data_IF_740135796428
#
_entry.id   IF_740135796428
#
_cell.length_a   1.000
_cell.length_b   1.000
_cell.length_c   1.000
_cell.angle_alpha   90.00
_cell.angle_beta   90.00
_cell.angle_gamma   90.00
#
_symmetry.space_group_name_H-M   'P 1'
#
loop_
_entity.id
_entity.type
_entity.pdbx_description
1 polymer ?
#
# COMPACT_ATOMS: atom_id res chain seq x y z
N UNK A 1 -6.17 26.65 7.38
CA UNK A 1 -5.76 25.16 8.02
C UNK A 1 -4.40 24.74 7.80
N UNK A 2 -3.35 24.57 8.48
CA UNK A 2 -2.08 24.59 8.20
C UNK A 2 -1.98 23.17 7.66
N UNK A 3 -1.76 22.71 6.94
CA UNK A 3 -1.17 21.23 5.89
C UNK A 3 0.08 21.13 5.76
N UNK A 4 1.20 20.68 7.01
CA UNK A 4 1.98 20.18 7.07
C UNK A 4 2.75 19.14 6.23
N UNK A 5 3.23 19.41 5.08
CA UNK A 5 3.58 18.62 3.88
C UNK A 5 5.06 18.85 4.12
N UNK A 6 5.60 17.12 4.16
CA UNK A 6 6.77 17.56 4.65
C UNK A 6 7.52 17.50 3.41
N UNK A 7 8.76 18.15 2.76
CA UNK A 7 9.38 18.49 1.77
C UNK A 7 10.28 17.08 1.89
N UNK A 8 10.82 16.67 -0.12
CA UNK A 8 11.84 15.75 0.40
C UNK A 8 13.56 16.59 0.88
N UNK A 9 13.40 17.76 0.96
CA UNK A 9 14.50 18.44 1.26
C UNK A 9 15.12 18.15 3.56
N UNK A 10 13.39 17.65 4.61
CA UNK A 10 13.46 17.27 5.21
C UNK A 10 13.82 15.67 5.28
N UNK A 11 13.71 14.81 4.71
CA UNK A 11 14.14 13.45 4.52
C UNK A 11 15.58 13.36 4.01
N UNK A 12 16.00 14.04 3.67
CA UNK A 12 17.39 14.23 3.04
C UNK A 12 18.46 14.72 4.06
N UNK A 13 18.39 15.28 5.22
CA UNK A 13 19.34 15.50 6.18
C UNK A 13 18.73 14.82 7.50
N UNK A 14 18.60 13.32 7.70
CA UNK A 14 18.37 13.02 9.23
C UNK A 14 19.80 12.71 9.97
N UNK A 15 19.48 13.43 10.91
CA UNK A 15 20.76 13.49 11.86
C UNK A 15 20.82 12.27 13.07
N UNK A 16 22.03 11.74 12.46
CA UNK A 16 21.80 10.29 13.95
C UNK A 16 22.90 10.83 14.66
N UNK A 17 22.49 10.33 16.19
CA UNK A 17 23.87 9.95 17.02
C UNK A 17 24.22 8.83 17.07
N UNK A 18 25.58 9.01 17.24
CA UNK A 18 26.35 7.52 17.87
C UNK A 18 27.07 7.89 19.42
N UNK A 19 26.62 6.48 20.09
CA UNK A 19 27.22 6.68 21.49
C UNK A 19 28.37 5.86 21.21
N UNK A 20 29.92 5.80 21.45
CA UNK A 20 30.62 5.04 21.88
C UNK A 20 31.51 5.40 22.61
N UNK A 21 31.88 4.51 23.66
CA UNK A 21 32.88 4.78 24.66
C UNK A 21 34.41 4.71 23.80
N UNK A 22 34.96 5.51 22.91
CA UNK A 22 36.14 5.96 22.85
C UNK A 22 36.47 7.39 22.87
N UNK A 23 37.28 7.73 23.80
CA UNK A 23 37.46 9.31 23.89
C UNK A 23 36.26 9.98 24.21
N UNK A 24 34.72 10.32 25.25
CA UNK A 24 34.23 10.61 25.89
C UNK A 24 33.74 12.03 24.51
N UNK A 25 33.29 11.97 23.36
CA UNK A 25 32.55 12.86 22.38
C UNK A 25 31.33 12.01 22.24
N UNK A 26 30.17 13.15 22.33
CA UNK A 26 29.27 12.97 21.12
C UNK A 26 29.45 13.57 19.72
N UNK A 27 29.12 12.41 19.07
CA UNK A 27 29.31 12.94 17.67
C UNK A 27 28.16 12.72 16.93
N UNK A 28 27.51 13.82 16.18
CA UNK A 28 25.92 13.95 15.65
C UNK A 28 26.77 13.83 13.82
N UNK A 29 26.23 12.94 13.04
CA UNK A 29 26.19 13.32 11.82
C UNK A 29 24.85 12.99 10.70
N UNK A 30 25.20 13.63 10.08
CA UNK A 30 23.96 13.31 8.87
C UNK A 30 23.93 12.00 7.86
N UNK A 31 23.03 11.53 7.51
CA UNK A 31 22.92 10.09 6.56
C UNK A 31 21.92 10.34 5.67
N UNK A 32 21.99 9.58 4.26
CA UNK A 32 20.88 9.63 3.51
C UNK A 32 20.42 8.31 3.57
N UNK A 33 19.35 8.32 3.09
CA UNK A 33 18.84 6.80 2.45
C UNK A 33 19.25 6.76 0.94
N UNK A 34 20.17 5.92 0.71
CA UNK A 34 20.24 5.53 -0.73
C UNK A 34 20.37 4.33 -1.33
N UNK A 35 19.00 3.91 -2.15
CA UNK A 35 19.08 2.45 -2.93
C UNK A 35 19.07 1.72 -1.10
N UNK A 36 18.08 1.89 -0.30
CA UNK A 36 18.00 1.27 0.40
C UNK A 36 18.86 0.79 1.65
N UNK A 37 19.51 1.72 1.38
CA UNK A 37 21.04 1.60 2.25
C UNK A 37 21.37 2.78 2.83
N UNK A 38 21.58 3.25 4.14
CA UNK A 38 21.96 3.88 5.06
C UNK A 38 23.46 4.42 4.72
N UNK A 39 23.60 5.60 4.64
CA UNK A 39 24.67 6.46 3.52
C UNK A 39 25.18 7.35 4.59
N UNK A 40 26.31 7.67 4.77
CA UNK A 40 27.40 9.03 5.77
C UNK A 40 26.96 9.70 4.63
N UNK A 41 26.16 10.82 5.19
CA UNK A 41 26.36 12.12 4.00
C UNK A 41 27.69 12.97 3.78
N UNK A 42 28.78 12.48 5.17
CA UNK A 42 29.97 13.31 5.31
C UNK A 42 31.24 12.65 5.32
N UNK A 43 31.13 11.14 5.16
CA UNK A 43 32.38 10.46 5.11
C UNK A 43 32.01 9.40 3.73
N UNK A 44 32.29 10.09 2.86
CA UNK A 44 33.06 9.19 1.53
C UNK A 44 31.77 8.21 0.87
N UNK A 45 30.27 8.67 1.30
CA UNK A 45 29.24 8.01 1.14
C UNK A 45 29.71 6.41 1.77
N UNK A 46 30.03 6.23 2.87
CA UNK A 46 30.28 5.21 3.68
C UNK A 46 28.70 4.59 3.94
N UNK A 47 28.43 3.26 3.15
CA UNK A 47 27.67 2.74 3.55
C UNK A 47 27.08 1.61 4.81
N UNK A 48 26.04 2.00 5.44
CA UNK A 48 25.66 0.92 6.38
C UNK A 48 24.95 -0.34 6.10
N UNK A 49 25.59 -1.41 5.69
CA UNK A 49 24.74 -2.61 5.50
C UNK A 49 24.59 -3.76 6.75
N UNK A 50 23.83 -4.81 6.71
CA UNK A 50 24.03 -5.99 7.23
C UNK A 50 23.17 -5.67 9.11
N UNK A 51 21.68 -5.05 8.68
CA UNK A 51 21.44 -5.01 9.87
C UNK A 51 19.92 -5.93 9.87
N UNK A 52 20.09 -5.76 11.19
CA UNK A 52 19.82 -7.25 11.95
C UNK A 52 18.72 -7.03 12.77
N UNK A 53 17.84 -5.56 13.14
CA UNK A 53 16.68 -5.37 13.91
C UNK A 53 16.48 -3.95 14.42
N UNK A 54 15.32 -3.28 14.05
CA UNK A 54 14.89 -2.23 14.51
C UNK A 54 14.01 -2.56 15.48
N UNK A 55 14.49 -1.36 16.67
CA UNK A 55 14.14 -1.22 17.77
C UNK A 55 13.20 0.56 17.80
N UNK A 56 11.87 0.33 17.73
CA UNK A 56 11.07 1.46 18.08
C UNK A 56 11.01 1.79 19.45
N UNK A 57 11.53 2.67 19.71
CA UNK A 57 11.58 3.66 21.01
C UNK A 57 10.93 4.88 21.19
N UNK A 58 9.71 5.31 21.07
CA UNK A 58 8.37 6.00 21.68
C UNK A 58 8.80 6.94 23.03
N UNK A 59 8.67 8.57 22.99
CA UNK A 59 8.70 9.33 24.00
C UNK A 59 7.70 9.46 24.73
N UNK A 60 7.90 8.50 25.87
CA UNK A 60 6.39 9.14 27.07
C UNK A 60 7.02 10.13 28.42
N UNK A 61 8.67 10.19 28.51
CA UNK A 61 9.38 11.01 29.31
C UNK A 61 10.55 10.78 29.09
N UNK A 62 11.37 12.22 29.05
CA UNK A 62 12.63 12.80 28.84
C UNK A 62 13.80 12.09 30.03
N UNK A 63 14.77 11.21 29.26
CA UNK A 63 16.03 11.47 29.86
C UNK A 63 16.70 12.67 28.86
N UNK A 64 18.12 12.27 29.78
CA UNK A 64 18.51 14.20 29.09
C UNK A 64 19.29 13.52 27.79
N UNK A 65 19.14 12.24 27.10
CA UNK A 65 20.39 11.78 25.87
C UNK A 65 19.27 11.89 24.73
N UNK A 66 18.23 12.35 24.23
CA UNK A 66 17.58 12.39 23.27
C UNK A 66 18.11 13.84 22.41
N UNK A 67 18.00 13.93 21.13
CA UNK A 67 18.30 15.14 20.23
C UNK A 67 17.02 15.50 19.96
N UNK A 68 16.93 16.82 20.12
CA UNK A 68 15.22 17.93 19.58
C UNK A 68 15.49 17.99 17.97
N UNK A 69 14.39 17.49 17.66
CA UNK A 69 13.98 18.10 16.68
C UNK A 69 13.45 19.17 16.30
N UNK A 70 12.76 20.26 15.40
CA UNK A 70 12.25 21.29 15.84
C UNK A 70 10.89 21.22 16.05
N UNK A 71 10.46 19.91 16.29
CA UNK A 71 8.54 20.24 16.74
C UNK A 71 8.33 18.66 17.93
N UNK A 72 9.16 18.61 18.70
CA UNK A 72 9.29 18.17 20.19
C UNK A 72 8.75 16.73 19.74
N UNK A 73 8.07 16.31 18.88
CA UNK A 73 7.69 15.05 18.73
C UNK A 73 8.62 13.97 17.93
N UNK A 74 9.30 13.12 18.63
CA UNK A 74 10.62 12.50 18.05
C UNK A 74 10.36 10.91 18.55
N UNK A 75 10.04 10.50 17.55
CA UNK A 75 10.41 8.86 17.59
C UNK A 75 11.84 8.32 17.49
N UNK A 76 12.57 7.34 18.09
CA UNK A 76 13.89 7.09 17.91
C UNK A 76 13.80 5.39 17.33
N UNK A 77 14.52 5.35 16.54
CA UNK A 77 14.98 4.06 16.11
C UNK A 77 16.51 3.63 15.99
N UNK A 78 16.31 2.38 17.16
CA UNK A 78 17.91 2.03 17.01
C UNK A 78 17.76 1.14 16.14
N UNK A 79 19.01 0.84 14.92
CA UNK A 79 19.08 -0.11 13.98
C UNK A 79 20.25 -0.52 14.29
N UNK A 80 19.86 -2.20 14.99
CA UNK A 80 21.28 -2.89 15.02
C UNK A 80 21.86 -3.87 13.65
N UNK A 81 22.62 -3.88 13.62
CA UNK A 81 23.79 -4.33 12.75
C UNK A 81 24.47 -5.62 13.24
N UNK A 82 24.68 -6.69 12.40
CA UNK A 82 25.54 -7.73 12.75
C UNK A 82 26.70 -7.25 13.19
N UNK A 83 27.45 -6.60 11.92
CA UNK A 83 29.01 -6.49 12.21
C UNK A 83 29.64 -5.25 13.04
N UNK A 84 28.69 -4.23 13.69
CA UNK A 84 28.64 -3.11 14.04
C UNK A 84 28.20 -2.79 15.42
N UNK A 85 28.27 -1.65 15.88
CA UNK A 85 27.49 -0.74 16.69
C UNK A 85 26.13 -0.22 15.96
N UNK A 86 25.14 -0.46 17.26
CA UNK A 86 23.73 0.10 16.77
C UNK A 86 23.78 1.96 16.62
N UNK A 87 23.15 1.87 15.40
CA UNK A 87 22.89 3.71 15.29
C UNK A 87 21.07 4.16 15.80
N UNK A 88 21.41 5.23 16.07
CA UNK A 88 19.99 5.72 16.31
C UNK A 88 19.53 6.79 15.04
N UNK A 89 18.34 6.29 14.62
CA UNK A 89 18.10 7.32 13.96
C UNK A 89 16.37 8.19 14.33
N UNK A 90 16.25 9.70 14.08
CA UNK A 90 15.19 10.85 15.23
C UNK A 90 14.38 10.58 13.73
N UNK A 91 13.08 10.54 14.42
CA UNK A 91 11.81 10.38 13.24
C UNK A 91 10.72 11.33 13.62
N UNK A 92 10.38 12.27 12.74
CA UNK A 92 9.45 13.13 13.54
C UNK A 92 7.83 12.68 13.72
N UNK A 93 7.41 11.57 13.25
CA UNK A 93 6.55 10.61 13.76
C UNK A 93 6.57 9.13 13.32
N UNK A 94 5.44 8.51 13.80
CA UNK A 94 5.02 6.98 14.00
C UNK A 94 5.12 6.53 12.64
N UNK A 95 4.28 7.79 11.86
CA UNK A 95 4.07 7.39 10.26
C UNK A 95 5.30 7.28 9.46
N UNK A 96 6.87 8.29 9.44
CA UNK A 96 7.87 8.37 9.31
C UNK A 96 9.03 7.34 10.01
N UNK A 97 8.73 6.62 11.30
CA UNK A 97 9.05 5.90 11.72
C UNK A 97 8.73 4.21 11.19
N UNK A 98 7.79 4.17 10.68
CA UNK A 98 7.16 3.32 9.86
C UNK A 98 7.64 2.76 8.66
N UNK A 99 7.43 3.55 8.12
CA UNK A 99 8.11 4.07 6.60
C UNK A 99 9.63 4.17 6.36
N UNK A 100 10.56 3.85 7.59
CA UNK A 100 12.06 4.04 7.56
C UNK A 100 12.40 2.78 7.70
N UNK A 101 11.88 1.89 8.21
CA UNK A 101 12.04 0.40 8.78
C UNK A 101 11.42 -0.09 7.43
N UNK A 102 10.58 -0.02 7.12
CA UNK A 102 9.96 -0.66 5.69
C UNK A 102 10.64 0.08 4.29
N UNK A 103 11.31 0.81 4.03
CA UNK A 103 12.29 1.15 3.17
C UNK A 103 13.26 0.14 3.35
N UNK A 104 14.05 0.26 4.31
CA UNK A 104 15.13 -0.70 4.95
C UNK A 104 15.23 -2.14 4.76
N UNK A 105 14.00 -2.33 5.02
CA UNK A 105 13.46 -3.84 4.72
C UNK A 105 13.59 -4.69 3.68
N UNK A 106 12.24 -3.38 2.52
CA UNK A 106 11.83 -3.91 1.32
C UNK A 106 13.02 -4.12 0.00
N UNK A 107 13.59 -3.30 0.19
CA UNK A 107 14.78 -3.27 -0.57
C UNK A 107 15.69 -4.50 -0.58
N UNK A 108 15.45 -5.25 0.24
CA UNK A 108 16.79 -6.63 0.91
C UNK A 108 16.13 -7.63 0.51
N UNK A 109 14.42 -7.71 0.41
CA UNK A 109 14.00 -9.03 -0.29
C UNK A 109 12.73 -8.70 -0.61
N UNK A 110 12.04 -9.09 -1.49
CA UNK A 110 10.43 -9.11 -2.39
C UNK A 110 9.22 -9.08 -2.06
N UNK A 111 8.72 -7.70 -2.29
CA UNK A 111 7.33 -7.46 -1.91
C UNK A 111 6.55 -8.64 -1.11
N UNK A 112 5.91 -8.69 0.18
CA UNK A 112 5.23 -9.32 0.73
C UNK A 112 3.90 -8.54 1.65
N UNK A 113 3.01 -8.60 1.72
CA UNK A 113 2.09 -8.63 2.69
C UNK A 113 2.63 -8.68 4.24
N UNK A 114 2.47 -7.99 5.35
CA UNK A 114 2.86 -8.16 6.47
C UNK A 114 2.51 -9.38 7.24
N UNK A 115 1.02 -9.71 6.74
CA UNK A 115 0.35 -11.45 7.59
C UNK A 115 0.39 -11.91 5.95
N UNK A 116 1.29 -13.01 6.20
CA UNK A 116 0.40 -13.79 4.83
C UNK A 116 -0.46 -14.39 4.78
N UNK A 117 -1.07 -14.56 4.33
CA UNK A 117 -2.37 -15.59 4.26
C UNK A 117 -1.84 -17.14 3.48
N UNK A 118 -2.58 -17.78 3.09
CA UNK A 118 -2.44 -19.48 2.91
C UNK A 118 -2.55 -19.08 1.23
N UNK A 119 -3.01 -17.89 0.68
CA UNK A 119 -3.37 -17.72 -0.65
C UNK A 119 -1.88 -16.93 -1.14
N UNK A 120 -1.33 -16.70 -0.62
CA UNK A 120 0.21 -15.98 -0.85
C UNK A 120 0.20 -14.87 -0.71
N UNK A 121 -0.12 -13.51 -1.95
CA UNK A 121 -0.03 -12.42 -1.56
C UNK A 121 -1.43 -12.04 -2.11
N UNK A 122 -2.66 -12.33 -1.99
CA UNK A 122 -3.96 -12.18 -1.64
C UNK A 122 -4.24 -12.53 -0.15
N UNK A 123 -4.16 -11.71 0.39
CA UNK A 123 -4.81 -11.51 2.17
C UNK A 123 -6.19 -11.45 2.02
N UNK A 124 -6.85 -12.05 2.85
CA UNK A 124 -7.92 -11.81 3.51
C UNK A 124 -8.45 -12.61 4.93
N UNK A 125 -9.42 -11.53 5.55
CA UNK A 125 -9.65 -11.07 7.00
C UNK A 125 -11.05 -11.27 7.27
N UNK A 126 -10.93 -12.29 7.70
CA UNK A 126 -12.32 -12.47 8.99
C UNK A 126 -12.74 -11.55 9.60
N UNK A 127 -13.99 -11.15 9.96
CA UNK A 127 -14.50 -10.67 11.39
C UNK A 127 -13.56 -8.80 10.93
N UNK A 128 -13.54 -8.70 9.60
CA UNK A 128 -13.27 -7.40 9.69
C UNK A 128 -14.17 -5.80 10.23
N UNK A 129 -15.41 -6.10 8.97
CA UNK A 129 -16.65 -5.64 10.05
C UNK A 129 -17.31 -6.24 10.92
N UNK A 130 -17.67 -5.92 11.86
CA UNK A 130 -18.74 -6.53 12.78
C UNK A 130 -20.54 -6.71 11.39
N UNK A 131 -20.97 -7.25 11.64
CA UNK A 131 -22.41 -7.95 11.32
C UNK A 131 -23.42 -7.01 11.27
N UNK A 132 -23.46 -5.78 12.49
CA UNK A 132 -24.18 -4.53 12.36
C UNK A 132 -23.98 -4.04 11.31
N UNK A 133 -22.64 -3.63 11.54
CA UNK A 133 -22.22 -2.30 10.21
C UNK A 133 -22.51 -2.78 9.16
N UNK A 134 -22.72 -4.36 8.91
CA UNK A 134 -22.46 -4.62 7.49
C UNK A 134 -24.55 -4.78 6.88
N UNK A 135 -24.89 -4.84 7.74
CA UNK A 135 -26.32 -4.78 7.99
C UNK A 135 -27.06 -3.25 7.48
N UNK A 136 -26.34 -2.17 8.50
CA UNK A 136 -26.49 -0.83 8.40
C UNK A 136 -25.77 -0.62 7.09
N UNK A 137 -24.86 -0.94 6.06
CA UNK A 137 -24.28 -0.71 4.78
C UNK A 137 -25.05 -0.74 3.90
N UNK A 138 -25.71 -1.80 3.65
CA UNK A 138 -26.56 -2.64 3.04
C UNK A 138 -27.91 -1.84 2.99
N UNK A 139 -28.83 -1.67 4.03
CA UNK A 139 -29.56 -0.99 4.63
C UNK A 139 -29.77 0.55 4.07
N UNK A 140 -28.28 1.03 4.28
CA UNK A 140 -28.22 2.76 4.04
C UNK A 140 -28.21 2.96 2.21
N UNK A 141 -27.34 1.63 1.61
CA UNK A 141 -27.44 1.67 0.11
C UNK A 141 -28.24 1.74 -0.70
N UNK A 142 -29.35 0.14 -0.57
CA UNK A 142 -30.52 0.55 -1.00
C UNK A 142 -31.22 1.41 -0.68
N UNK A 143 -31.34 2.08 0.15
CA UNK A 143 -31.82 3.69 -0.15
C UNK A 143 -31.39 4.72 -1.34
N UNK A 144 -29.99 4.47 -1.90
CA UNK A 144 -29.92 5.37 -2.38
C UNK A 144 -30.04 4.67 -4.26
N UNK A 145 -30.84 3.64 -4.66
CA UNK A 145 -30.94 2.91 -5.82
C UNK A 145 -30.02 2.76 -6.53
N UNK A 146 -29.94 1.27 -6.83
CA UNK A 146 -28.76 0.68 -7.70
C UNK A 146 -28.46 1.15 -9.24
N UNK A 147 -27.86 1.05 -10.10
CA UNK A 147 -27.75 1.18 -11.46
C UNK A 147 -26.83 0.18 -11.65
N UNK A 148 -27.07 -0.35 -13.18
CA UNK A 148 -26.27 -0.92 -13.86
C UNK A 148 -24.85 -0.72 -14.03
N UNK A 149 -23.59 -1.64 -13.55
CA UNK A 149 -22.69 -1.48 -13.41
C UNK A 149 -21.78 -1.46 -14.86
N UNK A 150 -21.20 -0.60 -15.75
CA UNK A 150 -20.83 -1.09 -16.66
C UNK A 150 -19.27 -1.04 -17.12
N UNK A 151 -19.06 -1.59 -18.07
CA UNK A 151 -17.40 -2.22 -18.05
C UNK A 151 -16.32 -0.82 -18.96
N UNK A 152 -15.84 -0.53 -18.34
CA UNK A 152 -14.58 0.38 -18.11
C UNK A 152 -13.68 -0.01 -19.47
N UNK A 153 -14.31 0.76 -21.21
CA UNK A 153 -13.21 0.42 -22.39
C UNK A 153 -12.38 1.22 -22.68
N UNK A 154 -12.19 1.96 -21.78
CA UNK A 154 -11.33 3.56 -21.99
C UNK A 154 -11.63 4.54 -21.31
N UNK A 155 -10.92 5.61 -20.62
CA UNK A 155 -11.32 6.78 -20.28
C UNK A 155 -12.69 7.24 -21.17
N UNK A 156 -13.58 7.41 -19.62
CA UNK A 156 -14.55 8.39 -20.16
C UNK A 156 -15.41 7.02 -20.47
N UNK A 157 -15.54 5.84 -20.94
CA UNK A 157 -16.10 5.12 -21.97
C UNK A 157 -16.97 3.35 -21.11
N UNK A 158 -18.24 3.43 -20.83
CA UNK A 158 -18.59 2.36 -20.25
C UNK A 158 -19.57 1.63 -21.25
N UNK A 159 -19.55 0.44 -21.63
CA UNK A 159 -19.64 -0.75 -22.38
C UNK A 159 -20.47 -1.41 -21.63
N UNK A 160 -22.20 -1.66 -21.48
CA UNK A 160 -23.12 -2.54 -21.04
C UNK A 160 -22.75 -4.07 -21.69
N UNK A 161 -22.45 -4.80 -20.99
CA UNK A 161 -22.08 -6.15 -20.98
C UNK A 161 -22.14 -7.38 -20.09
N UNK A 162 -23.98 -7.66 -19.87
CA UNK A 162 -24.15 -8.31 -18.72
C UNK A 162 -23.91 -9.69 -18.85
N UNK A 163 -23.30 -10.15 -20.46
CA UNK A 163 -22.62 -11.42 -20.30
C UNK A 163 -21.54 -11.46 -19.99
N UNK A 164 -20.82 -10.36 -19.10
CA UNK A 164 -19.30 -10.27 -18.78
C UNK A 164 -19.81 -9.96 -17.39
N UNK A 165 -20.44 -8.41 -17.08
CA UNK A 165 -20.75 -8.24 -15.93
C UNK A 165 -22.52 -8.11 -15.57
N UNK A 166 -22.65 -8.78 -14.79
CA UNK A 166 -23.94 -8.83 -14.71
C UNK A 166 -24.06 -8.38 -12.91
N UNK A 167 -23.67 -7.09 -12.66
CA UNK A 167 -24.12 -6.43 -11.43
C UNK A 167 -24.24 -4.69 -11.62
N UNK A 168 -24.80 -4.42 -10.05
CA UNK A 168 -25.20 -3.18 -10.35
C UNK A 168 -24.24 -2.62 -9.47
N UNK A 169 -24.50 -1.10 -9.41
CA UNK A 169 -23.42 0.02 -8.83
C UNK A 169 -24.19 1.07 -7.97
N UNK A 170 -23.80 1.20 -6.31
CA UNK A 170 -23.59 2.67 -6.00
C UNK A 170 -22.23 3.29 -6.10
N UNK A 171 -21.75 4.31 -5.94
CA UNK A 171 -21.12 5.42 -5.50
C UNK A 171 -21.35 6.15 -4.79
N UNK A 172 -20.52 5.99 -3.79
CA UNK A 172 -20.20 6.99 -2.79
C UNK A 172 -19.04 7.23 -1.79
N UNK A 173 -18.93 8.87 -1.89
CA UNK A 173 -17.59 9.63 -1.89
C UNK A 173 -17.92 9.62 0.28
N UNK A 174 -16.31 9.52 0.75
CA UNK A 174 -16.61 9.53 1.84
C UNK A 174 -15.03 9.35 2.32
N UNK A 175 -14.35 10.53 2.61
CA UNK A 175 -13.54 10.72 3.19
C UNK A 175 -13.07 10.45 4.42
N UNK A 176 -13.89 10.59 5.45
CA UNK A 176 -13.57 10.01 6.82
C UNK A 176 -13.62 8.67 7.20
N UNK A 177 -14.42 7.93 5.97
CA UNK A 177 -14.19 6.30 6.60
C UNK A 177 -12.94 5.70 5.44
N UNK A 178 -12.81 7.42 4.55
CA UNK A 178 -11.41 6.15 4.33
C UNK A 178 -9.96 6.85 5.13
N UNK A 179 -10.27 8.13 5.89
CA UNK A 179 -9.46 7.97 6.61
C UNK A 179 -8.95 7.03 7.66
N UNK A 180 -10.08 6.37 8.31
CA UNK A 180 -9.95 5.91 9.37
C UNK A 180 -9.67 4.50 8.90
N UNK A 181 -10.11 3.83 7.81
CA UNK A 181 -9.42 2.80 7.11
C UNK A 181 -8.23 2.69 7.23
N UNK A 182 -7.56 4.26 6.12
CA UNK A 182 -5.99 3.72 5.91
C UNK A 182 -5.64 3.73 6.88
N UNK A 183 -6.38 4.25 8.48
CA UNK A 183 -4.62 3.70 9.75
C UNK A 183 -5.25 2.55 10.13
N UNK A 184 -6.12 1.63 9.81
CA UNK A 184 -6.33 0.29 10.27
C UNK A 184 -5.56 -0.74 8.76
N UNK A 185 -5.73 -0.38 7.52
CA UNK A 185 -4.46 -0.87 6.75
C UNK A 185 -3.29 -0.75 6.65
N UNK A 186 -2.47 0.02 7.40
CA UNK A 186 -1.37 0.34 7.67
C UNK A 186 -0.58 -0.97 8.30
N UNK A 187 -1.51 -1.44 9.03
CA UNK A 187 -1.16 -3.24 9.93
C UNK A 187 -1.53 -4.28 8.64
N UNK A 188 -1.53 -3.97 7.55
CA UNK A 188 -2.04 -5.02 6.82
C UNK A 188 -1.14 -5.02 5.23
N UNK A 189 -1.11 -4.19 4.88
CA UNK A 189 -0.97 -3.90 3.24
C UNK A 189 0.47 -3.59 3.10
N UNK A 190 0.96 -3.55 2.04
CA UNK A 190 2.63 -2.89 1.82
C UNK A 190 2.58 -1.31 1.95
N UNK A 191 3.71 -0.80 2.98
CA UNK A 191 3.57 0.21 3.00
C UNK A 191 4.22 1.05 2.18
N UNK A 192 4.84 0.35 0.92
CA UNK A 192 5.69 0.86 -0.18
C UNK A 192 5.66 -0.48 -0.92
N UNK A 193 5.43 0.07 -2.27
CA UNK A 193 5.22 -0.44 -3.36
C UNK A 193 6.01 -0.12 -4.66
N UNK A 194 6.49 -0.45 -5.60
CA UNK A 194 7.37 0.11 -6.77
C UNK A 194 7.88 1.24 -6.73
N UNK A 195 8.25 1.46 -5.80
CA UNK A 195 9.03 2.80 -5.41
C UNK A 195 8.12 4.09 -4.95
N UNK A 196 6.78 3.75 -4.97
CA UNK A 196 5.36 4.29 -4.00
C UNK A 196 5.22 4.60 -2.81
N UNK A 197 5.09 4.92 -1.98
CA UNK A 197 4.31 4.62 -0.72
C UNK A 197 2.20 4.62 -0.43
N UNK A 198 2.25 4.14 0.29
CA UNK A 198 0.78 3.87 0.39
C UNK A 198 0.15 5.27 1.34
N UNK A 199 -0.88 5.98 0.53
CA UNK A 199 -0.90 7.53 1.49
C UNK A 199 -2.33 7.27 1.71
N UNK A 200 -3.48 6.51 1.25
CA UNK A 200 -4.56 6.44 1.97
C UNK A 200 -5.55 5.36 1.34
N UNK A 201 -6.40 5.87 1.42
CA UNK A 201 -7.79 4.61 0.54
C UNK A 201 -8.47 5.57 -0.02
N UNK A 202 -8.71 5.04 -1.37
CA UNK A 202 -10.04 5.58 -2.04
C UNK A 202 -10.99 6.57 -1.70
N UNK A 203 -11.42 7.65 -1.61
CA UNK A 203 -12.21 7.82 -0.90
C UNK A 203 -14.09 7.59 -1.63
N UNK A 204 -13.66 7.21 -2.95
CA UNK A 204 -15.10 6.77 -3.53
C UNK A 204 -15.01 5.21 -3.43
N UNK A 205 -15.98 5.04 -2.66
CA UNK A 205 -16.59 3.56 -2.50
C UNK A 205 -17.57 3.38 -3.18
N UNK A 206 -17.28 2.24 -4.02
CA UNK A 206 -17.96 0.93 -5.22
C UNK A 206 -18.93 -0.06 -4.27
N UNK A 207 -20.17 0.29 -4.13
CA UNK A 207 -20.99 -0.52 -3.36
C UNK A 207 -21.63 -1.47 -4.48
N UNK A 208 -21.50 -2.72 -4.35
CA UNK A 208 -22.14 -3.58 -5.72
C UNK A 208 -22.86 -4.28 -5.46
N UNK A 209 -24.24 -5.14 -6.17
CA UNK A 209 -25.07 -5.55 -6.13
C UNK A 209 -25.01 -6.71 -6.64
N UNK A 210 -25.40 -7.78 -6.87
CA UNK A 210 -25.33 -8.94 -7.52
C UNK A 210 -26.07 -9.66 -6.98
N UNK A 211 -27.88 -10.09 -8.06
CA UNK A 211 -28.79 -10.51 -7.82
C UNK A 211 -28.45 -12.06 -8.29
N UNK A 212 -29.12 -12.93 -8.00
CA UNK A 212 -29.19 -14.39 -8.78
C UNK A 212 -28.89 -14.33 -10.06
N UNK A 213 -28.15 -15.32 -10.50
CA UNK A 213 -27.32 -15.51 -11.36
C UNK A 213 -25.91 -14.56 -12.00
N UNK A 214 -26.20 -12.80 -11.13
CA UNK A 214 -25.21 -12.02 -11.45
C UNK A 214 -23.92 -12.84 -11.51
N UNK A 215 -22.81 -12.05 -12.36
CA UNK A 215 -21.42 -12.24 -12.32
C UNK A 215 -20.48 -11.21 -12.61
N UNK A 216 -19.40 -11.45 -12.43
CA UNK A 216 -18.60 -10.31 -13.22
C UNK A 216 -17.48 -11.55 -13.45
N UNK A 217 -17.04 -11.97 -14.69
CA UNK A 217 -16.03 -12.32 -15.46
C UNK A 217 -14.85 -12.58 -15.25
N UNK A 218 -14.11 -13.41 -15.30
CA UNK A 218 -12.03 -13.02 -15.02
C UNK A 218 -11.95 -11.86 -15.87
N UNK A 219 -11.13 -10.98 -14.69
CA UNK A 219 -10.48 -9.78 -15.36
C UNK A 219 -9.26 -9.19 -14.47
N UNK A 220 -8.73 -8.17 -15.43
CA UNK A 220 -7.37 -7.85 -14.12
C UNK A 220 -8.16 -6.53 -13.41
N UNK A 221 -7.88 -5.89 -11.96
CA UNK A 221 -7.63 -4.21 -11.86
C UNK A 221 -6.83 -3.94 -12.49
N UNK A 222 -7.45 -3.01 -12.90
CA UNK A 222 -6.66 -1.29 -14.03
C UNK A 222 -6.16 -0.34 -12.56
N UNK A 223 -4.98 0.18 -12.42
CA UNK A 223 -4.83 0.90 -11.67
C UNK A 223 -5.78 2.35 -11.90
N UNK A 224 -6.58 3.28 -10.58
CA UNK A 224 -7.66 4.05 -10.57
C UNK A 224 -5.68 5.10 -10.46
N UNK A 225 -5.89 6.22 -11.59
CA UNK A 225 -4.68 6.85 -10.80
C UNK A 225 -5.84 8.26 -10.75
N UNK A 226 -5.73 8.95 -9.49
CA UNK A 226 -6.10 10.40 -8.98
C UNK A 226 -5.08 11.15 -9.83
N UNK A 227 -3.79 11.14 -9.80
CA UNK A 227 -3.23 11.78 -10.64
C UNK A 227 -2.14 11.45 -10.93
N UNK A 228 -0.91 12.08 -11.87
CA UNK A 228 0.34 11.56 -12.23
C UNK A 228 1.00 11.22 -11.18
N UNK A 229 1.45 11.78 -9.83
CA UNK A 229 1.88 10.75 -8.56
C UNK A 229 1.16 9.83 -8.15
N UNK A 230 0.03 9.78 -8.03
CA UNK A 230 -1.32 9.16 -6.83
C UNK A 230 -2.53 8.21 -7.90
N UNK A 231 -1.61 6.73 -7.77
CA UNK A 231 -2.51 5.57 -7.92
C UNK A 231 -3.07 4.64 -7.26
N UNK A 232 -4.11 4.12 -7.41
CA UNK A 232 -4.12 2.43 -7.04
C UNK A 232 -3.63 1.62 -7.16
N UNK A 233 -2.93 0.65 -6.35
CA UNK A 233 -2.06 -0.79 -6.49
C UNK A 233 -3.00 -1.83 -5.59
N UNK A 234 -3.47 -1.64 -5.23
CA UNK A 234 -4.52 -2.69 -4.56
C UNK A 234 -5.91 -2.60 -4.76
N UNK A 235 -6.38 -3.60 -4.88
CA UNK A 235 -7.95 -4.18 -4.68
C UNK A 235 -8.54 -3.91 -2.99
N UNK A 236 -8.76 -3.45 -2.47
CA UNK A 236 -9.90 -3.77 -1.14
C UNK A 236 -11.27 -3.94 -1.56
N UNK A 237 -11.56 -5.31 -1.07
CA UNK A 237 -13.36 -5.69 -1.55
C UNK A 237 -13.47 -6.62 -0.14
N UNK A 238 -14.67 -5.91 0.11
CA UNK A 238 -15.39 -6.10 1.59
C UNK A 238 -16.56 -6.86 1.06
N UNK A 239 -16.98 -7.79 2.22
CA UNK A 239 -18.07 -8.62 1.50
C UNK A 239 -19.34 -8.13 2.80
N UNK A 240 -20.27 -7.60 2.49
CA UNK A 240 -21.48 -7.37 3.59
C UNK A 240 -22.36 -8.34 3.78
N UNK A 241 -21.94 -9.58 2.86
CA UNK A 241 -22.85 -10.72 3.51
C UNK A 241 -22.62 -11.78 2.85
N UNK A 242 -23.19 -12.70 3.59
CA UNK A 242 -22.43 -14.03 3.35
C UNK A 242 -23.77 -15.16 2.07
N UNK A 243 -22.78 -15.14 1.48
CA UNK A 243 -24.06 -15.96 -0.10
C UNK A 243 -24.27 -17.21 0.31
N UNK A 244 -25.36 -17.64 -0.19
CA UNK A 244 -25.85 -19.28 0.15
C UNK A 244 -25.05 -19.81 -0.54
N UNK A 245 -25.03 -20.03 -1.68
CA UNK A 245 -23.98 -20.60 -2.76
C UNK A 245 -23.19 -19.94 -3.88
N UNK A 246 -22.69 -20.24 -4.29
CA UNK A 246 -21.51 -19.45 -5.22
C UNK A 246 -21.22 -17.69 -5.12
N UNK A 247 -21.18 -16.91 -5.60
CA UNK A 247 -21.02 -15.69 -5.15
C UNK A 247 -19.63 -15.19 -4.73
N UNK A 248 -18.59 -16.07 -4.60
CA UNK A 248 -17.20 -16.02 -4.10
C UNK A 248 -16.37 -15.05 -5.03
N UNK A 249 -14.92 -14.79 -4.49
CA UNK A 249 -14.21 -14.23 -5.46
C UNK A 249 -13.03 -15.20 -5.63
N UNK A 250 -12.94 -16.03 -7.10
CA UNK A 250 -11.97 -16.82 -7.73
C UNK A 250 -10.47 -15.84 -8.10
N UNK A 251 -9.60 -16.69 -7.98
CA UNK A 251 -7.73 -16.31 -7.94
C UNK A 251 -7.77 -17.38 -8.93
N UNK A 252 -6.91 -16.88 -10.07
CA UNK A 252 -5.88 -18.00 -11.35
C UNK A 252 -4.46 -17.56 -11.30
N UNK A 253 -4.32 -18.67 -11.17
CA UNK A 253 -2.85 -18.90 -11.23
C UNK A 253 -2.36 -20.21 -12.04
N UNK A 254 -1.40 -20.26 -13.25
CA UNK A 254 -0.69 -21.10 -13.99
C UNK A 254 -0.08 -22.27 -13.00
N UNK A 255 0.15 -21.86 -11.35
CA UNK A 255 1.17 -22.45 -10.55
C UNK A 255 0.41 -23.06 -10.03
N UNK A 256 -1.71 -23.07 -9.87
CA UNK A 256 -2.62 -23.90 -9.51
C UNK A 256 -3.09 -24.31 -10.23
N UNK A 257 -3.72 -25.45 -9.47
CA UNK A 257 -4.28 -26.65 -10.39
C UNK A 257 -6.08 -26.42 -10.74
N UNK A 258 -6.38 -25.61 -9.35
CA UNK A 258 -7.45 -24.81 -9.25
C UNK A 258 -7.18 -23.62 -8.89
N UNK A 259 -8.76 -22.84 -8.77
CA UNK A 259 -8.70 -21.47 -8.62
C UNK A 259 -8.60 -21.38 -7.25
N UNK A 260 -8.05 -20.77 -6.73
CA UNK A 260 -7.91 -20.43 -5.11
C UNK A 260 -9.43 -19.23 -4.71
N UNK A 261 -10.66 -19.78 -4.03
CA UNK A 261 -11.81 -19.03 -3.83
C UNK A 261 -11.63 -18.04 -2.28
N UNK A 262 -12.14 -16.79 -2.44
CA UNK A 262 -12.18 -16.39 -1.13
C UNK A 262 -13.76 -15.96 -1.11
N UNK A 263 -14.33 -16.76 -0.66
CA UNK A 263 -16.05 -17.00 -0.11
C UNK A 263 -16.79 -15.51 0.02
N UNK A 264 -17.67 -15.21 -0.39
CA UNK A 264 -18.37 -14.45 0.02
C UNK A 264 -19.33 -14.49 1.45
N UNK A 265 -18.19 -14.42 2.74
CA UNK A 265 -18.23 -14.23 4.12
C UNK A 265 -18.87 -12.72 4.92
N UNK A 266 -19.67 -12.39 5.61
CA UNK A 266 -20.18 -11.39 5.97
C UNK A 266 -19.00 -10.86 6.94
N UNK A 267 -18.96 -9.48 6.74
CA UNK A 267 -17.67 -8.91 7.49
C UNK A 267 -16.45 -9.44 6.59
N UNK A 268 -15.96 -10.30 6.30
CA UNK A 268 -14.95 -10.65 5.17
C UNK A 268 -14.19 -9.54 4.51
N UNK A 269 -12.82 -9.23 4.37
CA UNK A 269 -12.27 -8.27 3.42
C UNK A 269 -11.24 -9.03 3.09
N UNK A 270 -10.65 -8.65 1.54
CA UNK A 270 -10.10 -9.67 1.03
C UNK A 270 -9.21 -8.23 0.04
N UNK A 271 -7.64 -8.42 0.66
CA UNK A 271 -6.75 -7.32 -0.64
C UNK A 271 -5.88 -8.17 -1.51
N UNK A 272 -5.62 -7.66 -2.59
CA UNK A 272 -5.04 -8.29 -3.75
C UNK A 272 -4.35 -7.00 -4.34
N UNK A 273 -3.53 -7.68 -5.35
CA UNK A 273 -2.58 -6.43 -5.84
C UNK A 273 -3.43 -6.38 -7.68
N UNK A 274 -3.36 -4.82 -7.86
CA UNK A 274 -3.86 -4.93 -9.26
C UNK A 274 -3.00 -5.43 -10.47
N UNK A 275 -3.71 -5.18 -11.31
CA UNK A 275 -2.60 -6.10 -12.64
C UNK A 275 -2.13 -7.16 -12.49
N UNK A 276 -1.84 -7.52 -11.36
CA UNK A 276 -1.07 -9.30 -10.97
C UNK A 276 -1.91 -10.27 -11.41
N UNK A 277 -3.51 -10.10 -10.24
CA UNK A 277 -4.06 -11.39 -9.85
C UNK A 277 -5.38 -11.55 -10.68
N UNK A 278 -5.44 -12.46 -11.84
CA UNK A 278 -6.48 -12.76 -12.52
C UNK A 278 -7.66 -13.10 -11.69
N UNK A 279 -8.97 -12.60 -11.59
CA UNK A 279 -9.88 -12.81 -10.96
C UNK A 279 -11.05 -12.91 -11.16
N UNK A 280 -12.03 -13.43 -10.68
CA UNK A 280 -13.65 -13.17 -11.30
C UNK A 280 -14.50 -13.06 -9.77
N UNK A 281 -15.39 -12.33 -10.41
CA UNK A 281 -16.19 -12.84 -9.57
C UNK A 281 -17.36 -13.73 -9.72
N UNK A 282 -17.76 -14.46 -8.51
CA UNK A 282 -18.15 -15.55 -9.28
C UNK A 282 -19.92 -15.62 -9.25
N UNK A 283 -20.44 -16.15 -10.11
CA UNK A 283 -22.09 -16.49 -10.37
C UNK A 283 -22.54 -16.71 -9.38
N UNK A 284 -23.49 -15.88 -8.68
CA UNK A 284 -24.03 -16.20 -7.42
C UNK A 284 -25.22 -17.07 -7.90
N UNK A 285 -24.93 -18.40 -7.23
CA UNK A 285 -25.94 -19.39 -8.15
C UNK A 285 -27.72 -19.77 -7.34
N UNK A 286 -26.98 -19.02 -5.66
CA UNK A 286 -28.42 -18.71 -4.24
C UNK A 286 -27.94 -17.96 -3.51
N UNK A 287 -29.37 -17.06 -3.58
CA UNK A 287 -29.64 -15.83 -3.15
C UNK A 287 -28.97 -14.83 -3.65
N UNK A 288 -28.00 -13.58 -2.63
CA UNK A 288 -28.08 -12.39 -3.62
C UNK A 288 -26.25 -12.00 -2.47
N UNK A 289 -25.71 -10.65 -3.52
CA UNK A 289 -24.33 -10.60 -2.79
C UNK A 289 -24.53 -9.19 -2.59
N UNK A 290 -24.31 -8.42 -1.55
CA UNK A 290 -23.57 -6.65 -1.10
C UNK A 290 -22.59 -7.00 -1.24
N UNK A 291 -21.39 -6.47 -1.81
CA UNK A 291 -19.72 -6.02 -1.45
C UNK A 291 -19.50 -4.16 -1.90
N UNK A 292 -17.87 -4.07 -1.45
CA UNK A 292 -17.82 -2.61 -1.57
C UNK A 292 -16.64 -2.88 -1.80
N UNK A 293 -16.34 -2.60 -3.59
CA UNK A 293 -14.94 -2.25 -4.15
C UNK A 293 -14.50 -0.85 -3.62
N UNK A 294 -13.03 -0.76 -3.05
CA UNK A 294 -12.24 0.16 -2.91
C UNK A 294 -10.62 -0.15 -2.84
N UNK A 295 -10.18 0.50 -3.03
CA UNK A 295 -8.83 0.68 -3.51
C UNK A 295 -7.61 1.22 -2.40
N UNK A 296 -6.33 0.60 -2.22
CA UNK A 296 -5.69 1.44 -1.57
C UNK A 296 -4.36 2.47 -2.47
N UNK A 297 -4.34 3.55 -1.93
CA UNK A 297 -3.43 4.55 -2.88
C UNK A 297 -2.41 4.98 -2.38
N UNK A 298 -1.53 4.51 -3.19
CA UNK A 298 0.05 4.76 -3.09
C UNK A 298 0.64 6.22 -3.98
N UNK A 299 1.40 7.13 -3.31
CA UNK A 299 2.04 8.38 -4.05
C UNK A 299 3.63 7.89 -4.29
N UNK A 300 4.05 8.45 -5.70
CA UNK A 300 5.18 8.52 -5.90
C UNK A 300 6.07 8.98 -5.17
N UNK A 301 7.31 8.56 -4.45
CA UNK A 301 8.14 9.79 -3.85
C UNK A 301 8.35 11.17 -4.81
N UNK A 302 8.41 11.83 -4.30
CA UNK A 302 8.75 13.42 -4.94
C UNK A 302 10.41 13.13 -5.25
N UNK A 303 11.41 12.70 -5.14
CA UNK A 303 11.97 11.90 -6.14
C UNK A 303 11.97 11.22 -7.18
N UNK A 304 11.58 11.80 -8.02
CA UNK A 304 11.51 11.42 -9.50
C UNK A 304 13.30 11.65 -10.11
N UNK A 305 14.21 11.13 -9.25
CA UNK A 305 15.11 11.22 -9.81
C UNK A 305 15.43 11.03 -11.73
N UNK A 306 15.47 12.16 -11.96
CA UNK A 306 15.91 11.92 -13.79
C UNK A 306 16.55 10.68 -14.22
N UNK A 307 17.15 10.14 -13.32
CA UNK A 307 17.85 8.52 -13.58
C UNK A 307 17.42 7.89 -14.65
N UNK A 308 16.35 7.36 -14.70
CA UNK A 308 15.54 6.72 -15.45
C UNK A 308 15.40 7.15 -16.96
N UNK A 309 15.26 8.42 -17.03
CA UNK A 309 15.23 9.17 -18.77
C UNK A 309 17.20 9.53 -19.01
N UNK A 310 17.87 9.54 -18.37
CA UNK A 310 19.29 9.20 -18.65
C UNK A 310 19.69 7.61 -19.01
N UNK A 311 18.93 6.86 -18.48
CA UNK A 311 19.87 5.45 -18.36
C UNK A 311 19.24 4.84 -19.67
N UNK A 312 17.93 5.03 -19.67
CA UNK A 312 17.11 4.73 -21.48
C UNK A 312 17.87 5.35 -22.60
N UNK A 313 18.33 7.18 -22.48
CA UNK A 313 18.58 7.88 -23.18
C UNK A 313 19.91 7.35 -23.65
N UNK A 314 21.04 6.85 -22.27
CA UNK A 314 22.39 6.29 -22.80
C UNK A 314 22.82 5.39 -23.49
N UNK A 315 22.07 4.40 -23.28
CA UNK A 315 21.51 2.86 -23.72
C UNK A 315 21.13 2.94 -25.42
N UNK A 316 20.17 4.20 -25.63
CA UNK A 316 19.86 4.34 -27.06
C UNK A 316 20.50 5.03 -27.57
N UNK A 317 21.43 5.99 -27.24
CA UNK A 317 22.65 6.59 -27.87
C UNK A 317 23.78 5.67 -28.40
N UNK A 318 24.26 4.86 -27.11
CA UNK A 318 25.52 3.84 -27.60
C UNK A 318 25.17 2.30 -28.53
N UNK A 319 23.61 2.04 -28.62
CA UNK A 319 23.29 1.62 -29.83
C UNK A 319 23.17 2.15 -31.07
N UNK A 320 23.20 3.65 -31.27
CA UNK A 320 22.90 4.62 -32.55
C UNK A 320 24.33 4.93 -33.07
N UNK A 321 25.56 4.57 -32.26
CA UNK A 321 27.28 5.40 -32.34
C UNK A 321 28.29 3.96 -33.40
N UNK A 322 27.73 2.99 -33.30
CA UNK A 322 28.52 1.84 -33.93
C UNK A 322 28.15 1.29 -35.12
N UNK A 323 27.64 2.34 -36.07
CA UNK A 323 27.12 2.13 -37.38
C UNK A 323 26.88 3.13 -38.09
N UNK A 324 28.11 3.97 -38.26
CA UNK A 324 28.33 4.82 -39.28
C UNK A 324 30.19 5.46 -39.31
N UNK A 325 30.93 4.79 -40.01
CA UNK A 325 31.87 5.57 -40.75
C UNK A 325 32.47 4.51 -39.30
#
# INVERSE_FOLDING_TARGET
MNSISLSPEQLQNLTISKKSKLLGRNLIRKVNIIEGRIVDAQKQNKIYNNVTAFIVEEKLNKPGNWLTCQNDKNIRIQVKFKNRSPIYVYLEDQQAATLFQDTVYVMGGGQQFRKKSEFGEILYIDNYFSDQLCDQLVEQVNKLGFIDAPLTVGIGKGVMDKSVRDCQRVMVDDFQVAELLYKQFLNYAPLCCEGAYMWGVNERFRYLYYNQNGIFKAHYDGRYPSNIREFSMFTVHFYLNTVEKGGGTSFYSDKWNQPKVVDSIKGRVAIFRQNEWLHQGDKVEIGEKYTVRNELMYRLRTQVCIMWLFYVWKKLQIKAKMLCL
#
